data_IF_706583465670
#
_entry.id   IF_706583465670
#
_cell.length_a   1.000
_cell.length_b   1.000
_cell.length_c   1.000
_cell.angle_alpha   90.00
_cell.angle_beta   90.00
_cell.angle_gamma   90.00
#
_symmetry.space_group_name_H-M   'P 1'
#
loop_
_entity.id
_entity.type
_entity.pdbx_description
1 polymer ?
#
# COMPACT_ATOMS: atom_id res chain seq x y z
N UNK A 1 41.66 10.34 -36.39
CA UNK A 1 41.61 11.46 -35.31
C UNK A 1 40.24 11.28 -35.60
N UNK A 2 39.16 11.12 -36.72
CA UNK A 2 37.96 11.45 -36.80
C UNK A 2 36.94 10.87 -35.84
N UNK A 3 37.48 9.46 -35.70
CA UNK A 3 36.36 8.34 -34.81
C UNK A 3 36.34 8.61 -33.13
N UNK A 4 37.34 9.16 -32.90
CA UNK A 4 37.57 9.56 -31.09
C UNK A 4 36.16 10.33 -30.71
N UNK A 5 36.16 11.57 -31.64
CA UNK A 5 35.11 13.07 -31.58
C UNK A 5 34.04 12.14 -31.10
N UNK A 6 33.50 11.70 -32.19
CA UNK A 6 32.37 10.49 -32.60
C UNK A 6 31.79 9.93 -31.12
N UNK A 7 32.85 9.30 -30.85
CA UNK A 7 32.85 8.17 -29.80
C UNK A 7 32.13 9.56 -28.33
N UNK A 8 33.01 9.98 -28.35
CA UNK A 8 32.72 11.34 -27.14
C UNK A 8 31.57 11.99 -27.18
N UNK A 9 31.32 12.74 -28.34
CA UNK A 9 30.08 13.58 -28.51
C UNK A 9 29.11 12.24 -28.49
N UNK A 10 28.87 11.52 -28.85
CA UNK A 10 28.03 10.33 -28.27
C UNK A 10 27.59 9.37 -26.94
N UNK A 11 28.52 9.51 -26.47
CA UNK A 11 28.89 8.82 -24.46
C UNK A 11 28.29 10.59 -24.16
N UNK A 12 28.98 11.06 -24.33
CA UNK A 12 28.10 12.91 -23.62
C UNK A 12 26.96 13.00 -24.12
N UNK A 13 26.53 12.72 -24.96
CA UNK A 13 24.68 12.78 -25.34
C UNK A 13 23.72 11.66 -24.26
N UNK A 14 24.46 10.64 -24.24
CA UNK A 14 23.72 9.50 -23.56
C UNK A 14 24.12 10.10 -21.83
N UNK A 15 24.87 10.48 -21.65
CA UNK A 15 25.12 11.14 -19.95
C UNK A 15 23.99 11.99 -19.61
N UNK A 16 24.06 13.01 -21.05
CA UNK A 16 22.68 14.00 -20.57
C UNK A 16 21.95 13.62 -20.86
N UNK A 17 21.17 12.23 -21.82
CA UNK A 17 19.78 11.77 -21.70
C UNK A 17 19.24 11.17 -20.21
N UNK A 18 20.12 10.36 -19.63
CA UNK A 18 20.59 9.66 -18.34
C UNK A 18 20.23 11.10 -17.11
N UNK A 19 21.23 11.95 -17.26
CA UNK A 19 20.70 13.11 -16.00
C UNK A 19 19.22 13.75 -16.52
N UNK A 20 18.64 13.93 -17.77
CA UNK A 20 17.44 14.10 -18.16
C UNK A 20 16.59 13.24 -17.54
N UNK A 21 16.37 12.18 -18.03
CA UNK A 21 15.10 11.27 -17.07
C UNK A 21 15.83 11.02 -15.75
N UNK A 22 16.64 10.88 -15.13
CA UNK A 22 16.69 11.24 -13.77
C UNK A 22 15.70 12.79 -13.56
N UNK A 23 15.63 13.63 -14.10
CA UNK A 23 14.90 15.01 -13.51
C UNK A 23 13.91 14.94 -14.07
N UNK A 24 13.15 13.85 -15.24
CA UNK A 24 11.87 13.68 -15.36
C UNK A 24 11.33 12.84 -14.50
N UNK A 25 11.88 11.59 -13.68
CA UNK A 25 11.64 10.91 -12.77
C UNK A 25 11.56 11.33 -11.51
N UNK A 26 12.34 12.25 -10.84
CA UNK A 26 12.09 13.32 -9.61
C UNK A 26 11.14 14.56 -9.78
N UNK A 27 10.62 14.52 -11.11
CA UNK A 27 9.45 15.47 -11.10
C UNK A 27 8.30 14.96 -10.98
N UNK A 28 8.55 13.33 -12.11
CA UNK A 28 6.67 12.48 -11.58
C UNK A 28 7.39 11.88 -10.38
N UNK A 29 7.83 11.92 -8.76
CA UNK A 29 8.15 11.54 -7.80
C UNK A 29 7.32 12.45 -6.87
N UNK A 30 7.75 13.95 -7.76
CA UNK A 30 7.25 14.97 -6.92
C UNK A 30 5.82 15.50 -6.92
N UNK A 31 5.02 14.56 -8.42
CA UNK A 31 3.60 15.26 -8.52
C UNK A 31 3.06 14.34 -7.93
N UNK A 32 3.18 12.96 -8.05
CA UNK A 32 2.79 11.64 -7.14
C UNK A 32 3.13 12.05 -5.77
N UNK A 33 3.52 12.82 -5.07
CA UNK A 33 3.72 13.02 -3.68
C UNK A 33 2.44 13.95 -3.26
N UNK A 34 2.68 15.04 -4.00
CA UNK A 34 1.80 16.12 -4.77
C UNK A 34 -0.11 15.40 -4.47
N UNK A 35 0.11 14.79 -5.30
CA UNK A 35 -1.42 13.95 -5.62
C UNK A 35 -1.36 13.13 -4.76
N UNK A 36 -0.70 12.22 -4.02
CA UNK A 36 -0.84 11.88 -2.72
C UNK A 36 -1.06 12.24 -1.58
N UNK A 37 -0.70 13.71 -1.36
CA UNK A 37 -1.07 14.65 -0.09
C UNK A 37 -2.83 15.35 -0.61
N UNK A 38 -2.74 15.53 -1.79
CA UNK A 38 -4.27 15.93 -1.92
C UNK A 38 -5.21 14.75 -1.56
N UNK A 39 -4.91 13.31 -1.94
CA UNK A 39 -5.50 12.38 -1.89
C UNK A 39 -5.94 11.88 -0.16
N UNK A 40 -4.61 12.69 0.63
CA UNK A 40 -4.97 12.36 1.74
C UNK A 40 -6.18 13.13 1.98
N UNK A 41 -5.84 14.19 1.74
CA UNK A 41 -6.65 15.88 2.36
C UNK A 41 -8.31 15.41 1.85
N UNK A 42 -8.23 14.73 0.89
CA UNK A 42 -9.84 14.14 0.27
C UNK A 42 -10.60 13.44 1.30
N UNK A 43 -9.46 11.97 1.93
CA UNK A 43 -9.59 11.25 2.59
C UNK A 43 -10.02 11.50 4.09
N UNK A 44 -9.63 12.77 4.54
CA UNK A 44 -9.95 13.93 5.96
C UNK A 44 -11.21 14.46 5.30
N UNK A 45 -11.75 14.37 4.12
CA UNK A 45 -13.44 15.25 3.96
C UNK A 45 -14.23 13.52 3.78
N UNK A 46 -13.66 12.77 3.93
CA UNK A 46 -14.59 11.55 3.40
C UNK A 46 -14.69 10.88 4.78
N UNK A 47 -13.57 10.90 5.82
CA UNK A 47 -14.03 10.51 7.29
C UNK A 47 -15.16 11.33 8.09
N UNK A 48 -15.38 12.37 7.51
CA UNK A 48 -16.68 12.87 8.65
C UNK A 48 -17.81 12.38 8.77
N UNK A 49 -17.88 10.75 8.78
CA UNK A 49 -19.02 10.34 9.28
C UNK A 49 -17.97 9.16 10.33
N UNK A 50 -17.62 9.95 11.58
CA UNK A 50 -17.64 9.00 12.70
C UNK A 50 -17.18 9.93 13.59
N UNK A 51 -17.94 10.39 14.40
CA UNK A 51 -17.24 11.58 15.72
C UNK A 51 -16.70 10.28 16.96
N UNK A 52 -15.34 10.77 17.03
CA UNK A 52 -14.84 10.90 18.38
C UNK A 52 -13.30 10.94 18.56
N UNK A 53 -12.98 12.13 18.95
CA UNK A 53 -12.06 12.25 19.74
C UNK A 53 -10.48 11.52 20.17
N UNK A 54 -9.59 12.80 19.23
CA UNK A 54 -8.96 13.53 19.75
C UNK A 54 -7.78 12.92 20.45
N UNK A 55 -6.72 11.94 20.34
CA UNK A 55 -5.17 12.20 21.13
C UNK A 55 -4.30 12.45 20.48
N UNK A 56 -3.66 13.73 20.03
CA UNK A 56 -2.51 14.44 19.23
C UNK A 56 -1.24 13.88 20.60
N UNK A 57 -0.35 13.23 19.74
CA UNK A 57 0.91 13.71 20.22
C UNK A 57 1.86 13.71 19.11
N UNK A 58 2.41 14.92 19.26
CA UNK A 58 3.32 15.02 18.77
C UNK A 58 4.88 14.19 18.06
N UNK A 59 5.46 14.59 17.44
CA UNK A 59 6.81 14.07 16.52
C UNK A 59 7.69 13.65 16.97
N UNK A 60 8.43 12.69 17.29
CA UNK A 60 9.69 11.75 17.73
C UNK A 60 10.39 11.35 16.88
N UNK A 61 11.20 11.82 16.32
CA UNK A 61 12.38 11.38 15.62
C UNK A 61 13.06 9.58 15.93
N UNK A 62 13.57 8.79 14.97
CA UNK A 62 14.54 7.65 14.93
C UNK A 62 14.49 6.87 15.71
N UNK A 63 14.38 5.73 15.39
CA UNK A 63 14.87 4.43 15.70
C UNK A 63 14.57 3.99 16.62
N UNK A 64 13.50 2.87 16.47
CA UNK A 64 13.76 1.43 17.44
C UNK A 64 13.16 0.44 16.67
N UNK A 65 14.23 -0.30 16.57
CA UNK A 65 13.61 -2.07 16.16
C UNK A 65 12.61 -2.66 17.22
N UNK A 66 12.24 -3.42 17.19
CA UNK A 66 11.24 -4.30 18.12
C UNK A 66 10.43 -3.43 18.81
N UNK A 67 9.27 -3.59 17.84
CA UNK A 67 8.00 -3.76 18.20
C UNK A 67 6.89 -4.08 16.58
N UNK A 68 7.21 -4.95 16.35
CA UNK A 68 6.16 -5.55 15.46
C UNK A 68 5.01 -6.55 16.09
N UNK A 69 4.46 -5.39 16.86
CA UNK A 69 2.95 -5.58 17.27
C UNK A 69 2.08 -5.74 15.83
N UNK A 70 1.68 -6.37 15.47
CA UNK A 70 0.87 -6.65 14.24
C UNK A 70 -0.32 -5.59 14.73
N UNK A 71 -0.23 -4.33 14.13
CA UNK A 71 -0.99 -3.76 14.17
C UNK A 71 -2.49 -4.13 14.03
N UNK A 72 -2.83 -4.08 15.29
CA UNK A 72 -4.43 -4.71 15.52
C UNK A 72 -5.44 -3.97 15.27
N UNK A 73 -5.40 -3.91 13.72
CA UNK A 73 -6.85 -3.56 12.40
C UNK A 73 -7.35 -4.57 12.33
N UNK A 74 -8.72 -3.76 12.23
CA UNK A 74 -10.00 -4.60 11.49
C UNK A 74 -10.62 -3.99 10.02
N UNK A 75 -10.48 -5.29 9.24
CA UNK A 75 -11.04 -4.51 7.81
C UNK A 75 -11.96 -5.19 8.05
N UNK A 76 -12.60 -4.48 7.15
CA UNK A 76 -14.09 -4.18 6.43
C UNK A 76 -14.12 -5.33 4.83
N UNK A 77 -15.53 -5.94 5.03
CA UNK A 77 -15.35 -6.61 3.81
C UNK A 77 -14.96 -6.13 2.42
N UNK A 78 -15.35 -4.33 2.37
CA UNK A 78 -15.16 -3.86 1.14
C UNK A 78 -13.79 -3.48 1.23
N UNK A 79 -12.58 -3.57 2.13
CA UNK A 79 -11.54 -3.67 2.54
C UNK A 79 -11.19 -4.52 1.92
N UNK A 80 -11.31 -5.89 2.75
CA UNK A 80 -11.00 -7.16 2.44
C UNK A 80 -11.03 -7.72 0.44
N UNK A 81 -12.18 -7.16 0.29
CA UNK A 81 -12.47 -7.02 -1.60
C UNK A 81 -11.54 -6.43 -2.41
N UNK A 82 -10.85 -5.64 -1.88
CA UNK A 82 -10.45 -4.32 -2.20
C UNK A 82 -8.73 -5.09 -1.85
N UNK A 83 -8.00 -5.67 -0.87
CA UNK A 83 -6.50 -6.27 -0.59
C UNK A 83 -6.59 -7.48 -1.45
N UNK A 84 -7.88 -8.28 -1.34
CA UNK A 84 -8.07 -9.66 -2.04
C UNK A 84 -8.05 -9.92 -3.46
N UNK A 85 -8.42 -8.69 -4.31
CA UNK A 85 -9.32 -8.67 -5.19
C UNK A 85 -10.11 -9.59 -5.50
N UNK A 86 -10.67 -10.10 -4.30
CA UNK A 86 -11.71 -11.57 -4.45
C UNK A 86 -13.12 -10.44 -4.75
N UNK A 87 -14.19 -11.16 -5.00
CA UNK A 87 -15.36 -10.99 -5.05
C UNK A 87 -15.88 -11.09 -3.65
N UNK A 88 -17.32 -10.30 -3.21
CA UNK A 88 -18.00 -10.85 -2.38
C UNK A 88 -18.49 -12.51 -2.05
N UNK A 89 -18.69 -13.01 -3.25
CA UNK A 89 -19.40 -14.19 -3.10
C UNK A 89 -18.27 -15.50 -3.21
N UNK A 90 -17.24 -14.41 -3.62
CA UNK A 90 -15.76 -15.79 -3.36
C UNK A 90 -15.24 -15.80 -2.19
N UNK A 91 -15.10 -14.71 -1.46
CA UNK A 91 -14.73 -14.52 0.31
C UNK A 91 -16.09 -15.69 0.65
N UNK A 92 -17.48 -15.37 0.82
CA UNK A 92 -18.15 -16.34 1.44
C UNK A 92 -18.27 -17.74 1.16
N UNK A 93 -17.70 -18.20 -0.10
CA UNK A 93 -17.54 -19.41 -0.84
C UNK A 93 -15.87 -20.01 0.08
N UNK A 94 -15.62 -19.23 0.25
CA UNK A 94 -13.89 -19.95 0.59
C UNK A 94 -13.88 -19.45 2.49
N UNK A 95 -15.02 -18.50 3.06
CA UNK A 95 -15.01 -18.88 4.32
C UNK A 95 -16.11 -20.27 4.30
N UNK A 96 -17.03 -20.47 3.88
CA UNK A 96 -17.65 -21.95 3.85
C UNK A 96 -16.68 -22.94 3.62
N UNK A 97 -15.48 -23.21 2.37
CA UNK A 97 -14.70 -23.96 2.60
C UNK A 97 -13.99 -23.97 3.59
N UNK A 98 -13.83 -23.48 4.60
CA UNK A 98 -12.53 -22.83 5.45
C UNK A 98 -11.15 -22.73 5.14
N UNK A 99 -11.00 -21.92 3.98
CA UNK A 99 -10.05 -21.50 3.26
C UNK A 99 -9.41 -20.39 3.17
N UNK A 100 -10.46 -19.21 3.84
CA UNK A 100 -10.23 -18.08 4.30
C UNK A 100 -10.80 -17.43 5.94
N UNK A 101 -9.98 -16.46 6.77
CA UNK A 101 -10.11 -16.18 7.80
C UNK A 101 -11.70 -15.86 8.42
N UNK A 102 -11.89 -16.56 9.43
CA UNK A 102 -13.23 -16.26 9.71
C UNK A 102 -13.46 -14.91 10.07
N UNK A 103 -14.41 -14.48 9.70
CA UNK A 103 -15.43 -13.17 10.11
C UNK A 103 -15.72 -12.24 11.54
N UNK A 104 -14.88 -11.64 12.69
CA UNK A 104 -14.85 -10.88 13.48
C UNK A 104 -16.10 -10.22 13.67
N UNK A 105 -17.52 -10.64 14.54
CA UNK A 105 -18.61 -9.87 15.10
C UNK A 105 -18.46 -8.19 15.76
N UNK A 106 -17.66 -7.17 15.01
CA UNK A 106 -17.48 -6.22 16.22
C UNK A 106 -18.61 -5.19 16.95
N UNK A 107 -19.72 -5.37 16.38
CA UNK A 107 -21.16 -5.26 17.41
C UNK A 107 -22.36 -5.18 15.91
N UNK A 108 -23.16 -5.86 16.77
CA UNK A 108 -24.89 -5.95 15.91
C UNK A 108 -24.16 -6.20 14.40
N UNK A 109 -24.59 -5.84 13.45
CA UNK A 109 -24.44 -6.09 12.43
C UNK A 109 -23.38 -5.49 11.56
N UNK A 110 -22.07 -5.31 12.27
CA UNK A 110 -21.27 -4.87 11.55
C UNK A 110 -20.12 -6.00 12.08
N UNK A 111 -19.53 -6.79 11.04
CA UNK A 111 -18.44 -7.56 10.48
C UNK A 111 -17.08 -7.35 10.16
N UNK A 112 -15.70 -7.56 10.64
CA UNK A 112 -14.56 -7.35 10.20
C UNK A 112 -13.79 -8.55 10.06
N UNK A 113 -12.44 -8.23 9.43
CA UNK A 113 -11.79 -9.27 9.89
C UNK A 113 -10.37 -8.78 10.14
N UNK A 114 -9.84 -9.73 11.32
CA UNK A 114 -8.14 -8.90 11.36
C UNK A 114 -7.16 -9.04 10.61
N UNK A 115 -6.31 -8.18 10.33
CA UNK A 115 -5.89 -7.49 8.84
C UNK A 115 -4.60 -8.37 9.38
N UNK A 116 -4.02 -8.86 10.49
CA UNK A 116 -3.04 -10.20 10.65
C UNK A 116 -3.35 -11.27 9.87
N UNK A 117 -4.92 -11.33 9.68
CA UNK A 117 -5.23 -13.11 9.72
C UNK A 117 -5.50 -13.04 7.74
N UNK A 118 -5.90 -11.93 7.51
CA UNK A 118 -5.85 -11.53 6.06
C UNK A 118 -4.31 -11.95 5.97
N UNK A 119 -3.23 -10.82 5.95
CA UNK A 119 -2.14 -10.87 5.40
C UNK A 119 -1.50 -11.76 5.57
N UNK A 120 -1.69 -12.64 6.76
CA UNK A 120 -0.91 -14.66 6.66
C UNK A 120 -1.95 -15.35 5.59
N UNK A 121 -3.01 -14.78 5.15
CA UNK A 121 -3.93 -15.91 4.12
C UNK A 121 -2.98 -15.43 3.25
N UNK A 122 -2.47 -13.82 2.62
CA UNK A 122 -1.91 -13.68 1.56
C UNK A 122 -0.72 -14.19 1.20
N UNK A 123 0.25 -14.75 2.12
CA UNK A 123 1.52 -15.09 2.25
C UNK A 123 1.26 -16.06 2.12
N UNK A 124 0.26 -17.26 2.34
CA UNK A 124 0.21 -18.42 2.35
C UNK A 124 -0.04 -18.81 0.79
N UNK A 125 -1.12 -18.17 0.21
CA UNK A 125 -1.58 -18.24 -0.89
C UNK A 125 -0.59 -17.97 -2.25
N UNK A 126 0.36 -16.84 -2.02
CA UNK A 126 1.45 -16.59 -2.39
C UNK A 126 2.66 -17.51 -2.35
N UNK A 127 2.93 -17.94 -1.38
CA UNK A 127 3.94 -19.44 -1.26
C UNK A 127 3.34 -20.73 -1.72
N UNK A 128 1.89 -20.61 -2.45
CA UNK A 128 1.17 -22.12 -2.65
C UNK A 128 1.41 -21.69 -4.46
N UNK A 129 2.08 -20.61 -4.63
CA UNK A 129 2.12 -20.18 -6.23
C UNK A 129 3.40 -20.66 -6.87
N UNK A 130 4.37 -21.04 -6.07
CA UNK A 130 5.97 -20.72 -6.36
C UNK A 130 6.01 -22.87 -6.29
N UNK A 131 4.91 -23.69 -6.71
CA UNK A 131 4.84 -25.03 -7.40
C UNK A 131 4.66 -25.29 -8.62
#
# INVERSE_FOLDING_TARGET
>A
MSKDKSLATYIQSVEQQVVSIEQQLQLLRQHLSQLRFEISKEDRLRHHVTDNKAVVHEPQSNLDSQSRMPEKQFLRLKEVCHITGLSRSTIYKMINANEFPKSIQISGRNIAWAKSEVDAWIERVLGQGER
#
